data_IF_830362377883
#
_entry.id   IF_830362377883
#
_cell.length_a   1.000
_cell.length_b   1.000
_cell.length_c   1.000
_cell.angle_alpha   90.00
_cell.angle_beta   90.00
_cell.angle_gamma   90.00
#
_symmetry.space_group_name_H-M   'P 1'
#
loop_
_entity.id
_entity.type
_entity.pdbx_description
1 polymer ?
#
# COMPACT_ATOMS: atom_id res chain seq x y z
N UNK A 1 -18.94 13.18 -22.81
CA UNK A 1 -18.82 11.44 -21.61
C UNK A 1 -20.10 10.28 -23.40
N UNK A 2 -21.27 11.09 -23.57
CA UNK A 2 -21.64 10.03 -24.05
C UNK A 2 -21.09 9.33 -25.51
N UNK A 3 -20.11 10.33 -26.04
CA UNK A 3 -19.59 9.88 -27.79
C UNK A 3 -19.01 8.44 -27.24
N UNK A 4 -18.85 7.70 -25.91
CA UNK A 4 -18.01 6.31 -25.70
C UNK A 4 -19.19 5.53 -25.67
N UNK A 5 -20.02 5.35 -25.60
CA UNK A 5 -21.14 4.33 -24.55
C UNK A 5 -20.93 3.38 -25.83
N UNK A 6 -21.71 3.81 -27.33
CA UNK A 6 -21.30 2.74 -28.57
C UNK A 6 -20.80 2.17 -28.63
N UNK A 7 -19.31 2.53 -28.36
CA UNK A 7 -17.73 1.82 -28.03
C UNK A 7 -17.85 0.54 -27.26
N UNK A 8 -18.22 1.03 -25.99
CA UNK A 8 -18.56 0.36 -24.94
C UNK A 8 -19.74 -1.21 -25.20
N UNK A 9 -20.58 -0.53 -25.67
CA UNK A 9 -21.87 -1.39 -25.75
C UNK A 9 -20.93 -2.79 -27.13
N UNK A 10 -20.52 -2.10 -28.03
CA UNK A 10 -19.72 -3.07 -29.03
C UNK A 10 -18.61 -3.87 -28.36
N UNK A 11 -18.00 -3.54 -27.69
CA UNK A 11 -17.05 -3.97 -26.92
C UNK A 11 -17.60 -5.25 -26.39
N UNK A 12 -18.62 -4.51 -25.28
CA UNK A 12 -19.46 -5.91 -24.92
C UNK A 12 -19.68 -6.63 -25.19
N UNK A 13 -20.77 -6.94 -26.23
CA UNK A 13 -21.25 -7.40 -27.27
C UNK A 13 -20.53 -8.40 -27.89
N UNK A 14 -18.91 -8.01 -28.69
CA UNK A 14 -17.65 -8.98 -28.62
C UNK A 14 -17.56 -9.77 -27.56
N UNK A 15 -17.52 -9.79 -26.54
CA UNK A 15 -16.95 -10.04 -25.24
C UNK A 15 -18.08 -11.62 -25.16
N UNK A 16 -19.63 -10.92 -25.11
CA UNK A 16 -20.64 -12.39 -25.13
C UNK A 16 -20.79 -12.74 -26.01
N UNK A 17 -20.39 -12.57 -27.84
CA UNK A 17 -20.02 -13.12 -28.66
C UNK A 17 -19.20 -14.08 -28.94
N UNK A 18 -17.97 -13.64 -28.11
CA UNK A 18 -16.93 -14.35 -27.83
C UNK A 18 -17.08 -15.60 -26.67
N UNK A 19 -17.31 -14.94 -25.70
CA UNK A 19 -18.03 -16.32 -24.99
C UNK A 19 -19.49 -17.41 -25.42
N UNK A 20 -19.80 -17.21 -26.52
CA UNK A 20 -20.81 -18.09 -27.12
C UNK A 20 -20.12 -18.55 -28.18
N UNK A 21 -18.78 -18.57 -28.94
CA UNK A 21 -17.86 -19.74 -29.48
C UNK A 21 -16.81 -20.75 -28.81
N UNK A 22 -17.12 -21.80 -28.47
CA UNK A 22 -16.42 -22.63 -27.46
C UNK A 22 -14.59 -22.69 -28.22
N UNK A 23 -14.85 -22.16 -29.52
CA UNK A 23 -13.10 -22.53 -29.61
C UNK A 23 -12.45 -21.03 -30.06
N UNK A 24 -13.16 -19.75 -29.52
CA UNK A 24 -12.65 -18.41 -29.17
C UNK A 24 -12.53 -18.33 -27.43
N UNK A 25 -13.55 -18.87 -26.67
CA UNK A 25 -13.72 -18.69 -25.26
C UNK A 25 -11.96 -18.66 -24.93
N UNK A 26 -11.22 -19.53 -25.34
CA UNK A 26 -9.74 -19.51 -25.11
C UNK A 26 -8.85 -18.09 -24.84
N UNK A 27 -9.52 -16.84 -25.68
CA UNK A 27 -8.62 -16.03 -26.10
C UNK A 27 -9.14 -14.92 -25.01
N UNK A 28 -10.32 -14.93 -23.97
CA UNK A 28 -10.90 -14.68 -23.05
C UNK A 28 -9.86 -15.14 -21.84
N UNK A 29 -8.96 -15.69 -21.56
CA UNK A 29 -8.31 -16.52 -21.00
C UNK A 29 -6.87 -15.71 -20.58
N UNK A 30 -6.14 -15.30 -19.32
CA UNK A 30 -4.66 -14.73 -19.55
C UNK A 30 -3.98 -15.48 -21.03
N UNK A 31 -3.21 -14.70 -21.98
CA UNK A 31 -2.48 -14.98 -22.21
C UNK A 31 -0.89 -15.42 -22.17
N UNK A 32 -1.16 -17.25 -21.48
CA UNK A 32 0.00 -18.00 -21.83
C UNK A 32 1.02 -17.53 -22.87
N UNK A 33 2.44 -17.30 -21.88
CA UNK A 33 3.68 -17.30 -23.10
C UNK A 33 3.73 -18.64 -22.97
N UNK A 34 4.17 -18.71 -23.91
CA UNK A 34 4.17 -20.43 -24.90
C UNK A 34 4.01 -21.93 -24.38
N UNK A 35 4.03 -22.82 -25.31
CA UNK A 35 3.08 -24.00 -25.35
C UNK A 35 4.26 -24.95 -24.29
N UNK A 36 4.87 -24.71 -23.91
CA UNK A 36 6.23 -25.75 -23.59
C UNK A 36 6.40 -26.12 -21.88
N UNK A 37 5.88 -25.08 -21.27
CA UNK A 37 6.02 -24.85 -19.88
C UNK A 37 4.64 -24.75 -18.83
N UNK A 38 3.88 -25.50 -18.84
CA UNK A 38 2.74 -25.44 -17.93
C UNK A 38 1.85 -26.74 -17.50
N UNK A 39 2.62 -27.84 -16.70
CA UNK A 39 2.02 -28.53 -15.70
C UNK A 39 1.92 -27.84 -14.24
N UNK A 40 1.64 -26.68 -13.85
CA UNK A 40 1.50 -26.59 -12.86
C UNK A 40 -0.01 -25.70 -12.50
N UNK A 41 -0.72 -26.17 -12.07
CA UNK A 41 -2.15 -25.75 -11.82
C UNK A 41 -2.69 -24.36 -10.74
N UNK A 42 -1.43 -24.04 -10.60
CA UNK A 42 -1.89 -23.29 -9.36
C UNK A 42 -0.63 -21.85 -9.72
N UNK A 43 -0.57 -21.88 -11.34
CA UNK A 43 0.70 -20.85 -11.17
C UNK A 43 -0.12 -19.37 -11.94
N UNK A 44 -0.77 -19.38 -12.46
CA UNK A 44 -1.71 -18.86 -13.57
C UNK A 44 -2.78 -17.45 -13.17
N UNK A 45 -2.62 -16.96 -11.73
CA UNK A 45 -2.86 -15.59 -11.14
C UNK A 45 -2.49 -14.28 -11.54
N UNK A 46 -1.18 -14.49 -12.19
CA UNK A 46 -0.20 -13.01 -12.54
C UNK A 46 -0.59 -12.03 -13.44
N UNK A 47 -1.84 -12.86 -14.76
CA UNK A 47 -1.76 -12.49 -15.77
C UNK A 47 -3.46 -11.74 -15.43
N UNK A 48 -3.60 -10.59 -15.64
CA UNK A 48 -4.75 -9.63 -15.42
C UNK A 48 -6.00 -10.42 -17.18
N UNK A 49 -6.79 -11.54 -16.91
CA UNK A 49 -7.59 -11.64 -17.68
C UNK A 49 -8.69 -11.11 -17.92
N UNK A 50 -9.70 -11.40 -19.09
CA UNK A 50 -10.79 -10.12 -19.27
C UNK A 50 -11.58 -10.43 -18.39
N UNK A 51 -12.07 -12.07 -18.13
CA UNK A 51 -13.14 -12.43 -16.34
C UNK A 51 -12.75 -11.72 -15.57
N UNK A 52 -11.18 -11.28 -14.84
CA UNK A 52 -10.85 -10.62 -13.90
C UNK A 52 -11.34 -8.59 -13.48
N UNK A 53 -11.26 -8.53 -15.05
CA UNK A 53 -11.48 -6.94 -15.30
C UNK A 53 -12.89 -6.66 -15.62
N UNK A 54 -13.69 -7.89 -15.93
CA UNK A 54 -15.38 -7.57 -15.86
C UNK A 54 -15.93 -7.65 -14.27
N UNK A 55 -15.14 -8.98 -13.45
CA UNK A 55 -15.63 -8.89 -12.24
C UNK A 55 -15.32 -7.95 -11.46
N UNK A 56 -13.78 -6.84 -11.55
CA UNK A 56 -13.57 -5.72 -10.88
C UNK A 56 -14.74 -4.89 -11.22
N UNK A 57 -15.32 -4.54 -12.69
CA UNK A 57 -15.89 -3.75 -13.23
C UNK A 57 -17.55 -4.27 -12.97
N UNK A 58 -18.05 -4.96 -12.83
CA UNK A 58 -18.93 -5.62 -11.95
C UNK A 58 -19.49 -4.64 -10.58
N UNK A 59 -18.18 -5.27 -9.44
CA UNK A 59 -18.39 -4.58 -8.32
C UNK A 59 -18.69 -3.26 -8.16
N UNK A 60 -17.84 -2.39 -8.88
CA UNK A 60 -17.78 -1.59 -8.98
C UNK A 60 -19.55 -0.65 -9.85
N UNK A 61 -20.00 -1.20 -10.11
CA UNK A 61 -20.90 -0.93 -10.96
C UNK A 61 -22.20 -1.46 -10.09
N UNK A 62 -22.23 -2.70 -9.53
CA UNK A 62 -23.30 -3.25 -8.56
C UNK A 62 -23.08 -1.88 -7.16
N UNK A 63 -22.32 -1.46 -6.84
CA UNK A 63 -21.88 -0.90 -5.56
C UNK A 63 -22.84 0.75 -5.73
N UNK A 64 -22.68 1.12 -7.28
CA UNK A 64 -23.24 2.35 -7.79
C UNK A 64 -24.91 2.00 -7.68
N UNK A 65 -25.41 1.00 -8.45
CA UNK A 65 -26.62 0.76 -8.28
C UNK A 65 -27.05 0.82 -6.93
N UNK A 66 -26.73 0.00 -6.09
CA UNK A 66 -27.20 -0.63 -4.87
C UNK A 66 -27.34 0.97 -3.75
N UNK A 67 -26.40 2.25 -4.53
CA UNK A 67 -26.92 3.35 -3.67
C UNK A 67 -27.91 3.72 -4.48
N UNK A 68 -28.14 3.60 -5.48
CA UNK A 68 -29.07 4.09 -5.76
C UNK A 68 -30.51 3.53 -5.29
N UNK A 69 -30.68 2.68 -4.87
CA UNK A 69 -31.80 1.57 -4.76
C UNK A 69 -32.69 2.26 -3.15
N UNK A 70 -30.93 1.89 -2.46
CA UNK A 70 -31.40 2.51 -1.49
C UNK A 70 -31.68 3.86 -0.75
N UNK A 71 -31.78 4.82 -1.65
CA UNK A 71 -32.35 5.77 -2.01
C UNK A 71 -33.47 5.75 -2.31
N UNK A 72 -34.01 5.40 -2.98
CA UNK A 72 -35.52 5.25 -3.46
C UNK A 72 -36.34 3.96 -1.92
N UNK A 73 -35.69 3.25 -1.28
CA UNK A 73 -36.80 3.07 0.07
C UNK A 73 -36.62 3.93 1.03
N UNK A 74 -36.02 4.83 1.19
CA UNK A 74 -35.83 5.93 2.03
C UNK A 74 -36.92 6.93 1.81
N UNK A 75 -37.46 6.72 0.17
CA UNK A 75 -38.47 8.02 0.32
C UNK A 75 -40.01 8.05 0.11
N UNK A 76 -40.32 6.62 0.39
CA UNK A 76 -41.26 6.04 0.31
C UNK A 76 -42.60 6.59 1.47
N UNK A 77 -42.13 7.57 1.91
CA UNK A 77 -43.10 8.31 2.88
C UNK A 77 -43.89 9.67 2.72
N UNK A 78 -43.96 10.38 1.33
CA UNK A 78 -44.25 11.63 1.12
C UNK A 78 -45.17 11.11 -0.45
N UNK A 79 -46.57 11.10 -0.36
CA UNK A 79 -46.96 11.34 -1.69
C UNK A 79 -46.90 12.68 -2.08
N UNK A 80 -45.73 12.65 -3.01
CA UNK A 80 -46.33 13.67 -4.51
C UNK A 80 -46.03 13.10 -5.78
N UNK A 81 -47.35 13.47 -6.27
CA UNK A 81 -47.20 13.30 -8.15
C UNK A 81 -46.70 14.14 -9.06
N UNK A 82 -46.37 12.97 -10.01
CA UNK A 82 -45.39 14.29 -11.47
C UNK A 82 -43.63 14.42 -10.88
N UNK A 83 -42.86 13.22 -10.60
CA UNK A 83 -41.20 13.41 -11.33
C UNK A 83 -41.39 12.50 -12.16
N UNK A 84 -40.92 12.79 -13.35
CA UNK A 84 -40.82 11.75 -14.65
C UNK A 84 -39.53 11.38 -14.09
N UNK A 85 -39.39 9.83 -14.34
CA UNK A 85 -38.46 9.26 -14.28
C UNK A 85 -36.78 9.83 -14.57
N UNK A 86 -36.27 10.18 -13.36
CA UNK A 86 -34.71 10.56 -14.24
C UNK A 86 -34.28 9.40 -15.28
N UNK A 87 -34.36 9.22 -16.89
CA UNK A 87 -33.91 8.66 -17.59
C UNK A 87 -31.87 8.14 -16.98
N UNK A 88 -31.90 6.87 -17.75
CA UNK A 88 -30.42 6.26 -17.55
C UNK A 88 -29.69 7.22 -18.52
N UNK A 89 -28.84 8.42 -18.15
CA UNK A 89 -27.90 9.19 -18.88
C UNK A 89 -26.72 8.94 -18.57
N UNK A 90 -26.22 8.30 -20.12
CA UNK A 90 -24.50 8.07 -19.95
C UNK A 90 -24.04 6.38 -19.86
N UNK A 91 -23.27 6.65 -19.01
CA UNK A 91 -22.68 5.43 -18.78
C UNK A 91 -23.58 4.29 -17.68
N UNK A 92 -24.86 5.10 -17.04
CA UNK A 92 -25.44 4.18 -16.56
C UNK A 92 -26.42 2.77 -17.06
N UNK A 93 -26.44 3.70 -19.01
CA UNK A 93 -27.25 2.58 -19.77
C UNK A 93 -26.41 1.46 -19.66
N UNK A 94 -25.09 1.45 -19.36
CA UNK A 94 -24.26 0.51 -19.38
C UNK A 94 -24.54 -1.02 -18.45
N UNK A 95 -24.85 -0.49 -17.31
CA UNK A 95 -24.59 -1.56 -15.78
C UNK A 95 -25.33 -3.09 -16.39
N UNK A 96 -26.62 -2.64 -16.87
CA UNK A 96 -27.09 -4.01 -17.36
C UNK A 96 -26.44 -4.60 -17.98
N UNK A 97 -25.57 -4.06 -19.12
CA UNK A 97 -24.74 -4.86 -19.94
C UNK A 97 -23.23 -5.22 -19.80
N UNK A 98 -22.97 -4.91 -18.88
CA UNK A 98 -21.20 -4.70 -17.95
C UNK A 98 -22.13 -6.11 -17.01
N UNK A 99 -23.05 -6.00 -16.52
CA UNK A 99 -23.59 -7.05 -14.78
C UNK A 99 -23.28 -8.64 -16.19
N UNK A 100 -24.76 -8.82 -16.92
CA UNK A 100 -25.10 -9.68 -18.08
C UNK A 100 -23.58 -10.20 -18.45
N UNK A 101 -22.48 -9.03 -19.44
CA UNK A 101 -21.14 -9.77 -20.13
C UNK A 101 -20.43 -10.10 -18.71
N UNK A 102 -20.49 -9.95 -17.67
CA UNK A 102 -19.43 -10.45 -16.41
C UNK A 102 -19.51 -11.94 -15.97
N UNK A 103 -21.02 -12.40 -16.03
CA UNK A 103 -21.71 -13.57 -15.62
C UNK A 103 -21.33 -14.26 -16.94
N UNK A 104 -21.65 -13.73 -18.25
CA UNK A 104 -21.34 -14.77 -19.46
C UNK A 104 -20.04 -15.39 -19.50
N UNK A 105 -19.48 -14.66 -19.29
CA UNK A 105 -17.97 -14.67 -19.59
C UNK A 105 -17.38 -15.61 -18.33
N UNK A 106 -17.57 -14.93 -17.20
CA UNK A 106 -17.32 -16.05 -16.02
C UNK A 106 -18.25 -17.50 -16.62
N UNK A 107 -19.48 -17.88 -16.63
CA UNK A 107 -19.74 -19.13 -17.01
C UNK A 107 -18.91 -19.96 -17.81
N UNK A 108 -18.23 -19.24 -19.21
CA UNK A 108 -17.62 -19.31 -20.28
C UNK A 108 -16.48 -20.02 -19.99
N UNK A 109 -15.82 -19.11 -19.19
CA UNK A 109 -14.56 -19.61 -18.77
C UNK A 109 -14.29 -20.87 -17.55
N UNK A 110 -15.52 -20.97 -16.88
CA UNK A 110 -15.11 -21.61 -15.63
C UNK A 110 -15.66 -23.01 -16.29
N UNK A 111 -16.27 -23.37 -17.42
CA UNK A 111 -17.20 -24.37 -18.05
C UNK A 111 -15.63 -24.56 -19.02
N UNK A 112 -15.38 -24.25 -19.59
CA UNK A 112 -13.85 -24.80 -20.49
C UNK A 112 -12.83 -24.81 -19.33
N UNK A 113 -12.45 -24.51 -18.01
CA UNK A 113 -11.56 -24.70 -17.17
C UNK A 113 -11.72 -26.32 -16.71
N UNK A 114 -12.88 -26.36 -16.75
CA UNK A 114 -13.54 -27.90 -15.88
C UNK A 114 -13.93 -29.00 -17.19
N UNK A 115 -13.94 -28.53 -18.24
CA UNK A 115 -13.91 -29.30 -19.64
C UNK A 115 -12.31 -29.46 -20.08
N UNK A 116 -11.47 -28.90 -19.05
CA UNK A 116 -9.70 -29.18 -19.46
C UNK A 116 -9.45 -29.93 -18.54
N UNK A 117 -9.88 -29.92 -17.42
CA UNK A 117 -9.49 -30.71 -16.46
C UNK A 117 -10.09 -32.11 -16.14
N UNK A 118 -11.36 -31.74 -16.81
CA UNK A 118 -11.69 -33.69 -17.09
C UNK A 118 -11.58 -34.26 -18.28
N UNK A 119 -10.81 -33.62 -19.32
CA UNK A 119 -9.54 -34.11 -20.35
C UNK A 119 -8.66 -34.73 -19.90
N UNK A 120 -7.70 -33.90 -18.90
CA UNK A 120 -6.54 -34.26 -17.65
C UNK A 120 -6.92 -35.47 -17.42
N UNK A 121 -7.84 -35.96 -16.37
CA UNK A 121 -8.48 -36.64 -15.72
C UNK A 121 -8.14 -37.90 -15.98
N UNK A 122 -9.38 -37.66 -17.65
CA UNK A 122 -9.03 -38.75 -18.58
C UNK A 122 -7.92 -39.25 -19.16
N UNK A 123 -6.98 -38.71 -19.40
CA UNK A 123 -5.46 -38.58 -19.98
C UNK A 123 -4.58 -39.21 -19.16
N UNK A 124 -4.64 -38.68 -17.80
CA UNK A 124 -3.56 -39.20 -17.16
C UNK A 124 -3.53 -41.24 -16.00
N UNK A 125 -5.03 -41.25 -16.85
CA UNK A 125 -5.38 -43.23 -16.00
C UNK A 125 -4.84 -43.72 -17.35
N UNK A 126 -3.61 -43.59 -18.70
CA UNK A 126 -3.06 -43.81 -19.50
C UNK A 126 -1.62 -43.97 -19.94
N UNK A 127 -1.27 -43.27 -18.74
CA UNK A 127 0.64 -43.09 -19.17
C UNK A 127 0.75 -43.42 -17.42
N UNK A 128 1.32 -44.70 -16.96
CA UNK A 128 2.16 -45.06 -15.73
C UNK A 128 3.47 -45.23 -16.06
N UNK A 129 4.12 -44.35 -16.53
CA UNK A 129 6.03 -45.10 -16.63
C UNK A 129 6.35 -43.19 -16.82
N UNK A 130 7.23 -43.10 -15.55
CA UNK A 130 8.29 -42.47 -16.09
C UNK A 130 8.36 -40.86 -16.24
N UNK A 131 8.40 -39.99 -15.64
CA UNK A 131 8.22 -38.29 -15.84
C UNK A 131 9.48 -38.18 -14.91
N UNK A 132 11.36 -37.56 -14.90
CA UNK A 132 11.86 -36.99 -13.73
C UNK A 132 10.92 -35.58 -13.49
N UNK A 133 11.76 -35.00 -12.11
CA UNK A 133 10.77 -34.24 -11.51
C UNK A 133 11.18 -32.67 -12.26
N UNK A 134 10.54 -31.60 -12.62
CA UNK A 134 10.64 -30.43 -13.28
C UNK A 134 11.99 -29.87 -11.96
N UNK A 135 12.97 -28.93 -12.56
CA UNK A 135 13.69 -27.81 -12.39
C UNK A 135 12.92 -26.91 -11.70
N UNK A 136 12.68 -27.00 -10.03
CA UNK A 136 12.27 -25.65 -9.70
C UNK A 136 13.01 -23.96 -10.39
N UNK A 137 12.28 -23.38 -11.44
CA UNK A 137 12.46 -21.52 -11.76
C UNK A 137 12.64 -21.25 -10.08
N UNK A 138 13.50 -20.79 -9.75
CA UNK A 138 13.84 -20.13 -8.78
C UNK A 138 13.84 -18.60 -8.85
N UNK A 139 12.57 -18.45 -8.24
CA UNK A 139 11.83 -16.81 -8.24
C UNK A 139 13.19 -15.97 -7.74
N UNK A 140 13.25 -15.39 -8.75
CA UNK A 140 14.00 -13.90 -7.33
C UNK A 140 13.85 -13.17 -6.17
N UNK A 141 14.16 -13.05 -5.02
CA UNK A 141 13.22 -12.29 -4.06
C UNK A 141 12.13 -11.26 -4.36
N UNK A 142 12.64 -10.42 -5.51
CA UNK A 142 11.71 -9.16 -6.00
C UNK A 142 10.75 -9.68 -6.63
N UNK A 143 10.73 -10.53 -7.23
CA UNK A 143 9.58 -11.20 -8.04
C UNK A 143 8.40 -11.94 -6.89
N UNK A 144 8.88 -12.70 -5.92
CA UNK A 144 8.34 -13.38 -5.07
C UNK A 144 7.44 -12.08 -4.32
N UNK A 145 8.51 -10.70 -3.42
CA UNK A 145 7.85 -9.75 -3.34
C UNK A 145 6.93 -9.37 -4.09
N UNK A 146 7.09 -8.85 -4.96
CA UNK A 146 6.02 -8.62 -6.36
C UNK A 146 4.52 -8.91 -6.42
N UNK A 147 4.97 -10.23 -6.22
CA UNK A 147 3.76 -11.26 -6.43
C UNK A 147 2.79 -11.68 -5.44
N UNK A 148 3.91 -11.63 -3.90
CA UNK A 148 2.97 -11.62 -2.87
C UNK A 148 2.17 -10.27 -2.81
N UNK A 149 2.71 -9.19 -3.16
CA UNK A 149 2.49 -7.61 -2.42
C UNK A 149 0.85 -7.09 -3.52
N UNK A 150 1.04 -7.72 -4.87
CA UNK A 150 0.28 -7.44 -5.91
C UNK A 150 -1.22 -8.04 -5.55
N UNK A 151 -1.63 -9.43 -4.67
CA UNK A 151 -2.97 -9.35 -4.36
C UNK A 151 -3.68 -8.14 -3.08
N UNK A 152 -2.61 -7.15 -2.31
CA UNK A 152 -3.02 -6.35 -1.31
C UNK A 152 -3.02 -5.03 -2.16
N UNK A 153 -2.72 -4.79 -3.20
CA UNK A 153 -2.38 -3.17 -3.20
C UNK A 153 -4.10 -2.53 -3.20
N UNK A 154 -5.09 -3.57 -3.40
CA UNK A 154 -6.40 -2.48 -3.50
C UNK A 154 -7.16 -3.23 -3.32
N UNK A 155 -7.94 -2.58 -2.12
CA UNK A 155 -9.26 -4.10 -2.01
C UNK A 155 -10.34 -2.71 -1.04
N UNK A 156 -11.15 -3.26 -0.48
CA UNK A 156 -12.13 -2.40 0.44
C UNK A 156 -11.81 -3.19 2.03
N UNK A 157 -12.48 -2.11 3.08
CA UNK A 157 -12.47 -2.46 4.56
C UNK A 157 -13.63 -1.49 4.77
N UNK A 158 -14.37 -1.92 6.19
CA UNK A 158 -15.56 -1.55 6.71
C UNK A 158 -14.81 -0.43 7.96
N UNK A 159 -14.32 0.93 7.20
CA UNK A 159 -13.96 2.32 7.82
C UNK A 159 -14.83 2.65 8.83
N UNK A 160 -16.57 2.80 8.01
CA UNK A 160 -17.47 3.17 8.98
C UNK A 160 -19.01 2.74 8.81
N UNK A 161 -19.49 2.92 9.34
CA UNK A 161 -20.89 2.11 9.65
C UNK A 161 -22.21 3.14 10.17
N UNK A 162 -23.59 2.74 9.26
CA UNK A 162 -24.24 3.78 10.25
C UNK A 162 -24.99 3.24 11.30
N UNK A 163 -25.22 3.85 12.09
CA UNK A 163 -26.25 3.19 13.02
C UNK A 163 -27.53 3.87 12.83
N UNK A 164 -28.61 3.27 13.48
CA UNK A 164 -29.99 2.95 13.71
C UNK A 164 -30.53 4.70 13.49
N UNK A 165 -30.03 5.61 13.67
CA UNK A 165 -30.39 6.80 13.47
C UNK A 165 -29.51 7.46 11.94
N UNK A 166 -29.34 6.68 11.36
CA UNK A 166 -27.79 7.32 10.10
C UNK A 166 -27.07 7.69 10.51
N UNK A 167 -26.74 8.10 11.26
CA UNK A 167 -24.92 8.55 11.73
C UNK A 167 -24.23 7.58 11.46
N UNK A 168 -23.43 8.55 11.21
CA UNK A 168 -21.88 7.80 10.49
C UNK A 168 -20.66 7.53 11.75
N UNK A 169 -20.37 6.40 12.05
CA UNK A 169 -19.95 5.53 13.21
C UNK A 169 -18.44 5.02 12.96
N UNK A 170 -17.61 5.22 12.69
CA UNK A 170 -16.01 5.33 12.27
C UNK A 170 -15.77 4.16 13.22
N UNK A 171 -14.99 2.91 12.49
CA UNK A 171 -14.56 1.57 13.01
C UNK A 171 -12.93 1.72 12.96
N UNK A 172 -12.40 2.57 12.40
CA UNK A 172 -10.65 2.96 12.01
C UNK A 172 -10.62 4.55 12.95
N UNK A 173 -9.66 4.83 13.15
CA UNK A 173 -9.08 6.08 12.96
C UNK A 173 -8.84 6.73 12.15
N UNK A 174 -9.44 8.48 11.57
CA UNK A 174 -9.51 8.74 10.40
C UNK A 174 -9.19 10.39 10.26
N UNK A 175 -8.21 10.85 9.79
CA UNK A 175 -7.88 12.39 10.59
C UNK A 175 -8.83 13.29 10.04
N UNK A 176 -9.81 12.62 8.65
CA UNK A 176 -11.01 13.76 8.46
C UNK A 176 -12.32 12.92 9.07
N UNK A 177 -12.15 12.36 10.23
CA UNK A 177 -14.07 12.13 10.65
C UNK A 177 -14.81 13.32 11.01
N UNK A 178 -14.44 14.58 11.15
CA UNK A 178 -14.88 15.93 11.43
C UNK A 178 -15.84 16.27 10.12
N UNK A 179 -15.12 16.37 9.05
CA UNK A 179 -15.10 16.69 7.55
C UNK A 179 -16.53 15.70 7.11
N UNK A 180 -16.58 14.75 7.51
CA UNK A 180 -17.23 13.39 6.67
C UNK A 180 -18.66 13.42 8.06
N UNK A 181 -18.74 13.92 9.16
CA UNK A 181 -19.73 13.98 9.82
C UNK A 181 -20.54 15.31 9.66
N UNK A 182 -19.85 16.22 9.24
CA UNK A 182 -20.58 17.35 8.72
C UNK A 182 -20.94 18.20 7.46
N UNK A 183 -20.56 16.89 6.35
CA UNK A 183 -20.83 16.75 5.16
C UNK A 183 -22.11 16.92 5.01
N UNK A 184 -22.63 17.77 3.99
CA UNK A 184 -24.15 17.51 3.84
C UNK A 184 -24.05 16.42 3.09
N UNK A 185 -25.30 15.89 2.70
CA UNK A 185 -25.66 14.40 1.88
C UNK A 185 -26.20 14.93 0.69
N UNK A 186 -25.85 15.68 0.03
CA UNK A 186 -25.96 15.97 -1.38
C UNK A 186 -24.65 15.75 -2.70
N UNK A 187 -25.39 13.87 -2.07
CA UNK A 187 -24.85 13.75 -3.11
C UNK A 187 -24.74 13.43 -4.67
N UNK A 188 -24.00 14.56 -5.41
CA UNK A 188 -24.05 14.56 -6.71
C UNK A 188 -23.71 13.47 -7.36
N UNK A 189 -24.10 12.85 -8.24
CA UNK A 189 -24.61 11.80 -9.39
C UNK A 189 -23.06 11.83 -9.94
N UNK A 190 -22.63 13.63 -10.64
CA UNK A 190 -20.85 13.43 -11.05
C UNK A 190 -19.86 13.42 -10.27
N UNK A 191 -20.07 13.78 -8.70
CA UNK A 191 -19.10 13.30 -8.61
C UNK A 191 -19.06 11.40 -7.69
N UNK A 192 -19.99 10.94 -7.90
CA UNK A 192 -20.21 9.69 -7.55
C UNK A 192 -19.70 8.77 -8.76
N UNK A 193 -20.08 9.08 -9.89
CA UNK A 193 -19.28 8.81 -11.11
C UNK A 193 -17.90 8.83 -10.75
N UNK A 194 -17.33 10.14 -10.89
CA UNK A 194 -15.68 10.54 -10.59
C UNK A 194 -15.02 9.94 -9.79
N UNK A 195 -15.88 9.58 -8.57
CA UNK A 195 -15.28 8.92 -7.45
C UNK A 195 -14.84 7.32 -7.78
N UNK A 196 -15.92 6.89 -8.61
CA UNK A 196 -15.83 5.18 -8.81
C UNK A 196 -15.12 5.48 -9.87
N UNK A 197 -14.53 6.54 -10.65
CA UNK A 197 -13.47 6.16 -12.11
C UNK A 197 -12.37 6.28 -10.81
N UNK A 198 -12.06 7.38 -10.03
CA UNK A 198 -10.54 7.10 -9.27
C UNK A 198 -10.48 5.58 -8.92
N UNK A 199 -11.46 5.10 -7.80
CA UNK A 199 -11.57 3.54 -7.48
C UNK A 199 -11.11 2.80 -8.58
N UNK A 200 -11.83 2.68 -10.13
CA UNK A 200 -11.28 1.62 -11.01
C UNK A 200 -9.67 1.79 -11.67
N UNK A 201 -9.43 2.99 -11.44
CA UNK A 201 -7.71 3.39 -11.77
C UNK A 201 -7.14 2.52 -11.03
N UNK A 202 -7.16 3.10 -9.48
CA UNK A 202 -6.34 2.61 -8.38
C UNK A 202 -6.37 1.19 -8.09
N UNK A 203 -7.74 0.71 -8.25
CA UNK A 203 -7.53 -1.07 -8.42
C UNK A 203 -6.86 -1.70 -9.85
N UNK A 204 -6.25 -0.98 -10.53
CA UNK A 204 -5.35 -1.36 -11.42
C UNK A 204 -4.20 -0.99 -11.87
N UNK A 205 -4.30 0.39 -11.63
CA UNK A 205 -2.81 1.07 -11.70
C UNK A 205 -1.95 1.66 -11.18
N UNK A 206 -1.62 0.78 -9.65
CA UNK A 206 -1.04 1.31 -8.32
C UNK A 206 0.39 1.31 -9.05
N UNK A 207 1.31 1.89 -8.35
CA UNK A 207 2.80 1.46 -8.47
C UNK A 207 2.98 0.28 -7.79
N UNK A 208 3.76 -0.79 -7.89
CA UNK A 208 4.68 -2.18 -7.13
C UNK A 208 5.91 -2.09 -8.14
N UNK A 209 6.61 -2.20 -6.48
CA UNK A 209 7.87 -2.61 -7.15
C UNK A 209 9.10 -3.22 -5.69
N UNK A 210 9.81 -4.06 -5.51
CA UNK A 210 10.51 -3.82 -4.40
C UNK A 210 10.80 -2.81 -3.92
N UNK A 211 11.43 -2.14 -4.31
CA UNK A 211 11.94 -0.31 -4.16
C UNK A 211 10.47 0.73 -3.28
N UNK A 212 9.72 0.73 -3.72
CA UNK A 212 8.32 1.18 -3.29
C UNK A 212 7.01 0.71 -4.37
N UNK A 213 5.90 0.67 -3.56
CA UNK A 213 4.50 0.03 -3.97
C UNK A 213 4.10 0.83 -3.06
N UNK A 214 2.49 0.89 -3.50
CA UNK A 214 1.27 1.69 -3.29
C UNK A 214 0.26 1.07 -2.94
N UNK A 215 -0.71 1.36 -1.70
CA UNK A 215 -1.62 0.06 -1.38
C UNK A 215 -2.95 0.92 -1.04
N UNK A 216 -3.99 0.63 -0.93
CA UNK A 216 -5.35 1.68 -0.72
C UNK A 216 -6.29 0.61 -0.98
N UNK A 217 -6.80 1.18 0.78
CA UNK A 217 -8.13 0.47 1.11
C UNK A 217 -9.42 1.94 1.13
N UNK A 218 -10.23 1.46 0.33
CA UNK A 218 -11.67 1.87 -0.16
C UNK A 218 -12.56 1.80 0.85
N UNK A 219 -13.29 2.70 1.79
CA UNK A 219 -14.27 2.25 2.60
C UNK A 219 -15.28 1.17 1.66
N UNK A 220 -16.11 0.45 2.02
CA UNK A 220 -17.38 -0.55 1.49
C UNK A 220 -18.06 0.30 0.86
N UNK A 221 -18.72 1.29 1.41
CA UNK A 221 -19.44 2.06 1.15
C UNK A 221 -19.94 3.40 0.84
N UNK A 222 -18.34 3.95 1.46
CA UNK A 222 -18.16 5.04 1.02
C UNK A 222 -17.06 5.76 0.34
N UNK A 223 -16.79 5.37 -1.43
CA UNK A 223 -16.05 5.63 -2.29
C UNK A 223 -15.23 7.67 -2.22
N UNK A 224 -15.47 8.40 -0.61
CA UNK A 224 -15.13 9.26 -0.82
C UNK A 224 -13.95 9.38 0.41
N UNK A 225 -14.09 8.48 1.19
CA UNK A 225 -13.08 7.54 2.32
C UNK A 225 -11.86 6.95 1.61
N UNK A 226 -11.04 7.21 2.16
CA UNK A 226 -9.91 6.38 1.40
C UNK A 226 -8.46 6.22 2.34
N UNK A 227 -7.96 5.35 2.92
CA UNK A 227 -6.69 5.00 3.33
C UNK A 227 -5.64 4.56 2.52
N UNK A 228 -3.92 5.18 2.43
CA UNK A 228 -3.32 4.74 1.61
C UNK A 228 -1.91 4.54 2.48
N UNK A 229 -1.49 3.72 2.22
CA UNK A 229 0.19 3.24 2.31
C UNK A 229 1.24 3.14 1.25
N UNK A 230 1.99 4.07 1.27
CA UNK A 230 3.34 3.88 0.87
C UNK A 230 4.35 3.60 1.34
N UNK A 231 5.06 2.45 0.72
CA UNK A 231 6.24 1.98 1.31
C UNK A 231 7.72 2.69 0.54
N UNK A 232 8.51 3.10 1.59
CA UNK A 232 9.14 4.62 1.09
C UNK A 232 10.42 3.80 0.05
N UNK A 233 10.45 4.74 -0.75
CA UNK A 233 11.28 4.15 -1.91
C UNK A 233 12.91 3.98 -1.53
N UNK A 234 13.76 2.73 -2.48
CA UNK A 234 15.15 2.60 -2.44
C UNK A 234 15.91 3.62 -2.44
N UNK A 235 17.14 4.07 -1.94
CA UNK A 235 18.03 4.74 -2.09
C UNK A 235 18.10 6.39 -1.06
N UNK A 236 16.36 6.01 -0.86
CA UNK A 236 16.34 7.14 0.21
C UNK A 236 16.29 7.04 1.58
N UNK A 237 15.79 8.05 2.77
CA UNK A 237 16.21 8.01 3.92
C UNK A 237 14.48 7.31 4.38
N UNK A 238 13.82 7.22 3.66
CA UNK A 238 12.51 6.33 3.69
C UNK A 238 12.52 4.94 3.72
N UNK A 239 13.75 4.24 2.64
CA UNK A 239 13.81 3.02 2.16
C UNK A 239 13.15 2.36 3.49
N UNK A 240 12.17 1.22 2.82
CA UNK A 240 11.32 0.23 3.69
C UNK A 240 10.49 0.55 4.84
N UNK A 241 10.36 1.87 4.74
CA UNK A 241 9.51 2.54 5.68
C UNK A 241 7.83 2.63 5.40
N UNK A 242 6.80 1.86 6.00
CA UNK A 242 5.46 1.99 5.65
C UNK A 242 4.56 3.61 6.42
N UNK A 243 4.27 4.20 5.36
CA UNK A 243 3.96 5.19 5.23
C UNK A 243 2.33 5.58 5.41
N UNK A 244 1.65 5.86 5.96
CA UNK A 244 -0.13 5.49 5.78
C UNK A 244 -0.67 7.37 6.01
N UNK A 245 -1.46 7.11 4.85
CA UNK A 245 -2.26 8.23 4.76
C UNK A 245 -3.77 8.30 4.96
N UNK A 246 -4.16 9.17 5.21
CA UNK A 246 -5.60 9.37 5.50
C UNK A 246 -6.40 10.12 3.90
N UNK A 247 -7.05 9.67 3.05
CA UNK A 247 -7.48 10.41 2.54
C UNK A 247 -9.58 10.79 1.95
N UNK A 248 -9.40 12.06 2.00
CA UNK A 248 -10.77 12.43 1.97
C UNK A 248 -11.12 13.16 0.75
N UNK A 249 -12.09 12.90 0.04
CA UNK A 249 -12.11 13.49 -1.41
C UNK A 249 -14.22 14.83 -0.80
N UNK A 250 -13.51 15.98 -0.60
CA UNK A 250 -14.81 16.58 -0.56
C UNK A 250 -16.14 17.08 -1.50
N UNK A 251 -16.91 17.65 -0.65
CA UNK A 251 -18.16 17.50 -1.57
C UNK A 251 -18.09 18.53 -2.94
N UNK A 252 -17.66 19.19 -2.93
CA UNK A 252 -17.12 19.62 -4.48
C UNK A 252 -16.53 18.94 -5.39
N UNK A 253 -15.64 17.61 -4.94
CA UNK A 253 -14.62 17.41 -5.68
C UNK A 253 -15.48 16.70 -7.05
N UNK A 254 -14.90 16.90 -8.60
CA UNK A 254 -13.25 16.68 -8.38
C UNK A 254 -12.99 18.01 -8.78
N UNK A 255 -14.01 19.56 -8.12
CA UNK A 255 -13.20 21.01 -8.25
C UNK A 255 -12.23 21.40 -7.49
N UNK A 256 -12.65 21.16 -6.71
CA UNK A 256 -11.29 20.93 -5.23
C UNK A 256 -10.74 19.34 -5.44
N UNK A 257 -9.48 20.04 -5.06
CA UNK A 257 -8.61 18.45 -5.17
C UNK A 257 -9.24 17.29 -3.66
N UNK A 258 -8.05 16.63 -3.85
CA UNK A 258 -9.03 15.51 -2.30
C UNK A 258 -7.26 15.82 -1.41
N UNK A 259 -8.09 15.71 -0.02
CA UNK A 259 -7.49 15.91 0.94
C UNK A 259 -6.72 14.73 1.61
N UNK A 260 -5.29 14.91 1.70
CA UNK A 260 -4.02 14.37 2.18
C UNK A 260 -3.62 14.25 3.61
N UNK A 261 -3.63 13.47 4.47
CA UNK A 261 -3.16 13.67 5.55
C UNK A 261 -1.70 12.73 6.02
N UNK A 262 -0.90 12.64 6.31
CA UNK A 262 0.19 11.74 6.72
C UNK A 262 -0.07 11.46 8.48
N UNK A 263 -0.14 10.35 8.52
CA UNK A 263 -1.01 9.70 9.57
C UNK A 263 0.51 9.30 10.81
N UNK A 264 1.45 8.83 10.00
CA UNK A 264 2.99 8.08 10.08
C UNK A 264 4.07 9.41 10.61
N UNK A 265 3.38 10.41 11.64
CA UNK A 265 4.00 11.17 11.87
C UNK A 265 4.92 11.11 13.58
N UNK A 266 4.62 10.29 13.91
CA UNK A 266 4.85 9.18 15.35
C UNK A 266 4.07 10.28 16.27
N UNK A 267 2.78 10.49 16.30
CA UNK A 267 1.97 11.75 17.50
C UNK A 267 3.01 13.33 17.24
N UNK A 268 2.28 13.41 15.91
CA UNK A 268 3.28 14.70 15.60
C UNK A 268 4.70 15.31 16.03
N UNK A 269 5.36 14.20 15.87
CA UNK A 269 7.01 14.42 17.08
C UNK A 269 7.91 14.41 16.02
N UNK A 270 7.50 13.87 14.50
CA UNK A 270 8.63 14.34 13.38
C UNK A 270 7.81 14.77 12.28
N UNK A 271 8.87 16.05 11.62
CA UNK A 271 8.60 16.40 10.61
C UNK A 271 9.17 15.35 9.44
N UNK A 272 8.65 14.35 8.63
CA UNK A 272 8.92 13.56 7.49
C UNK A 272 10.05 14.01 6.44
N UNK A 273 9.41 15.21 5.81
CA UNK A 273 9.95 16.01 4.77
C UNK A 273 9.81 17.52 4.69
N UNK A 274 10.28 18.31 4.40
CA UNK A 274 9.70 19.67 4.25
C UNK A 274 8.29 19.49 3.31
N UNK A 275 7.88 18.76 2.77
CA UNK A 275 6.61 18.93 2.17
C UNK A 275 5.41 17.79 3.33
N UNK A 276 5.89 17.21 4.26
CA UNK A 276 5.34 16.35 4.98
C UNK A 276 5.42 17.04 6.69
N UNK A 277 4.35 17.47 6.90
CA UNK A 277 4.73 18.13 8.35
C UNK A 277 3.76 17.60 9.47
N UNK A 278 4.75 18.55 10.40
CA UNK A 278 4.20 17.59 12.14
C UNK A 278 3.06 17.01 11.94
N UNK A 279 1.92 17.92 11.78
CA UNK A 279 0.81 17.77 11.88
C UNK A 279 -0.01 16.72 10.78
N UNK A 280 1.08 16.52 10.05
CA UNK A 280 1.01 15.63 9.21
C UNK A 280 0.02 16.27 7.46
N UNK A 281 0.57 17.63 7.48
CA UNK A 281 -0.06 18.39 6.00
C UNK A 281 0.93 17.81 4.90
N UNK A 282 0.10 17.03 3.92
CA UNK A 282 0.38 17.17 2.92
C UNK A 282 0.90 18.34 1.92
N UNK A 283 1.88 18.55 1.34
CA UNK A 283 2.57 19.83 0.52
C UNK A 283 2.92 19.70 -0.79
N UNK A 284 1.81 19.41 -1.64
CA UNK A 284 1.78 19.11 -3.61
C UNK A 284 1.23 20.25 -3.70
N UNK A 285 1.80 20.78 -5.70
CA UNK A 285 1.20 21.78 -6.33
C UNK A 285 -0.17 20.79 -6.64
N UNK A 286 -0.45 19.97 -6.95
CA UNK A 286 -1.07 19.67 -6.91
C UNK A 286 -2.50 19.05 -6.45
N UNK A 287 -2.37 19.02 -5.03
CA UNK A 287 -3.22 19.21 -3.88
C UNK A 287 -3.22 20.62 -3.31
N UNK A 288 -2.95 21.68 -4.04
CA UNK A 288 -3.10 23.20 -4.05
C UNK A 288 -2.32 23.36 -2.55
N UNK A 289 -1.31 22.80 -2.01
CA UNK A 289 -0.91 23.13 -0.69
C UNK A 289 0.23 23.51 -0.77
N UNK A 290 0.70 23.54 -1.87
CA UNK A 290 2.49 23.94 -2.22
C UNK A 290 2.31 25.17 -3.29
N UNK A 291 3.26 25.93 -3.59
CA UNK A 291 3.24 26.62 -4.74
C UNK A 291 3.92 25.87 -6.45
N UNK A 292 3.54 26.25 -7.43
CA UNK A 292 3.65 25.55 -8.60
C UNK A 292 2.99 26.43 -9.94
N UNK A 293 3.35 25.92 -10.72
CA UNK A 293 3.08 26.59 -12.00
C UNK A 293 1.16 26.27 -12.34
N UNK A 294 0.53 26.91 -13.15
CA UNK A 294 -0.65 26.65 -13.26
C UNK A 294 -1.09 25.34 -13.76
N UNK A 295 0.24 24.97 -14.70
CA UNK A 295 -0.30 23.28 -15.55
C UNK A 295 0.17 22.48 -14.07
N UNK A 296 0.75 22.63 -13.09
CA UNK A 296 1.17 21.84 -11.71
C UNK A 296 0.31 21.53 -10.44
N UNK A 297 -0.93 22.56 -10.92
CA UNK A 297 -2.27 23.04 -9.58
C UNK A 297 -3.41 21.66 -10.05
N UNK A 298 -4.03 21.35 -9.36
CA UNK A 298 -5.14 20.64 -9.07
C UNK A 298 -5.90 20.91 -10.67
N UNK A 299 -6.39 20.22 -11.97
CA UNK A 299 -7.05 19.98 -12.77
C UNK A 299 -8.17 19.51 -13.02
N UNK A 300 -9.27 20.26 -12.25
CA UNK A 300 -10.72 18.98 -12.11
C UNK A 300 -11.03 17.88 -13.28
N UNK A 301 -10.63 18.41 -14.44
CA UNK A 301 -10.38 17.11 -16.05
C UNK A 301 -9.34 16.73 -15.96
N UNK A 302 -8.62 16.96 -15.91
CA UNK A 302 -7.41 15.72 -16.13
C UNK A 302 -6.74 15.34 -14.42
N UNK A 303 -6.67 15.97 -13.42
CA UNK A 303 -5.99 15.50 -12.64
C UNK A 303 -6.59 14.37 -12.39
N UNK A 304 -5.69 13.18 -11.35
CA UNK A 304 -6.31 12.20 -10.76
C UNK A 304 -5.86 11.78 -9.19
N UNK A 305 -6.68 10.56 -8.45
CA UNK A 305 -5.69 10.82 -7.31
C UNK A 305 -4.60 9.68 -7.52
N UNK A 306 -4.88 8.83 -8.54
CA UNK A 306 -3.28 8.17 -9.31
C UNK A 306 -1.84 9.07 -9.18
N UNK A 307 -2.26 10.32 -9.74
CA UNK A 307 -1.23 11.37 -10.21
C UNK A 307 -0.28 12.10 -8.76
N UNK A 308 -1.79 11.78 -7.73
CA UNK A 308 -1.37 12.40 -6.21
C UNK A 308 -0.60 11.94 -5.82
N UNK A 309 -0.72 10.32 -5.85
CA UNK A 309 -0.04 8.79 -5.14
C UNK A 309 1.49 8.75 -5.73
N UNK A 310 1.89 8.76 -6.75
CA UNK A 310 2.34 8.61 -7.97
C UNK A 310 3.66 10.38 -7.34
N UNK A 311 3.05 11.31 -6.88
CA UNK A 311 3.68 12.92 -6.60
C UNK A 311 4.58 12.77 -5.69
N UNK A 312 3.86 11.43 -4.51
CA UNK A 312 4.21 11.42 -3.03
C UNK A 312 5.41 10.69 -3.29
N UNK A 313 5.98 9.52 -3.96
CA UNK A 313 6.71 8.80 -4.23
C UNK A 313 7.96 9.63 -4.98
N UNK A 314 7.35 10.60 -5.74
CA UNK A 314 8.55 10.88 -6.74
C UNK A 314 9.11 12.82 -6.22
N UNK A 315 8.60 13.25 -5.76
CA UNK A 315 8.38 14.56 -5.05
C UNK A 315 8.76 14.70 -3.95
N UNK A 316 8.44 13.75 -3.01
CA UNK A 316 8.87 14.04 -1.36
C UNK A 316 9.50 12.86 -0.61
N UNK A 317 9.21 11.93 -0.83
CA UNK A 317 9.99 10.57 -0.47
C UNK A 317 10.90 10.34 -1.81
N UNK A 318 12.14 11.60 -1.60
CA UNK A 318 13.40 11.09 -2.51
C UNK A 318 14.11 10.96 -1.55
N UNK A 319 15.62 10.98 -2.18
CA UNK A 319 16.93 11.29 -1.61
C UNK A 319 17.10 12.99 -1.71
N UNK A 320 18.11 13.40 -0.85
CA UNK A 320 18.45 14.52 -0.37
C UNK A 320 17.45 15.13 0.11
N UNK A 321 15.94 14.53 0.79
CA UNK A 321 14.95 15.53 0.85
C UNK A 321 14.79 16.96 1.61
N UNK A 322 16.30 17.02 2.26
CA UNK A 322 16.64 18.67 2.74
C UNK A 322 16.32 19.64 1.69
N UNK A 323 16.73 19.37 0.47
CA UNK A 323 17.05 20.71 -0.23
C UNK A 323 15.45 20.51 -1.26
N UNK A 324 14.22 19.62 -0.47
CA UNK A 324 12.69 20.39 -1.23
C UNK A 324 12.28 21.03 0.01
N UNK A 325 12.94 22.02 0.84
CA UNK A 325 12.69 23.36 1.25
C UNK A 325 13.20 24.61 0.36
N UNK A 326 12.32 25.42 -0.35
CA UNK A 326 12.67 26.39 -0.89
C UNK A 326 13.63 26.96 -0.92
N UNK A 327 14.46 27.57 -1.66
CA UNK A 327 15.72 27.75 -1.75
C UNK A 327 16.86 27.31 -1.32
N UNK A 328 16.84 26.23 -0.10
CA UNK A 328 18.12 25.38 -0.14
C UNK A 328 18.79 24.75 -1.30
N UNK A 329 18.29 24.33 -2.63
CA UNK A 329 18.68 23.57 -3.15
C UNK A 329 20.05 24.49 -4.12
N UNK A 330 19.75 26.15 -3.62
CA UNK A 330 21.05 26.73 -4.23
C UNK A 330 22.72 26.26 -3.40
N UNK A 331 22.53 25.69 -2.19
CA UNK A 331 23.03 25.04 -1.18
C UNK A 331 23.95 24.07 -2.03
N UNK A 332 23.35 23.18 -3.07
CA UNK A 332 23.08 21.66 -3.55
C UNK A 332 24.42 21.55 -3.87
N UNK A 333 25.50 20.52 -3.67
CA UNK A 333 26.82 20.58 -4.27
C UNK A 333 27.94 21.30 -3.32
N UNK A 334 27.84 22.15 -2.43
CA UNK A 334 28.46 23.07 -1.97
C UNK A 334 28.78 21.70 -0.42
N UNK A 335 29.83 22.24 0.60
CA UNK A 335 30.44 21.18 1.67
C UNK A 335 29.58 21.93 2.42
N UNK A 336 28.63 23.07 2.67
CA UNK A 336 27.82 23.02 3.71
C UNK A 336 26.25 23.07 3.20
N UNK A 337 26.23 22.57 1.98
CA UNK A 337 24.66 21.74 2.25
C UNK A 337 25.12 20.27 2.04
N UNK A 338 25.91 19.51 1.54
CA UNK A 338 25.85 18.31 2.23
C UNK A 338 26.35 18.01 3.17
N UNK A 339 26.96 18.52 3.80
CA UNK A 339 26.75 18.35 5.54
C UNK A 339 25.15 18.77 6.44
N UNK A 340 24.17 19.81 5.74
CA UNK A 340 22.97 19.67 6.44
C UNK A 340 22.07 18.61 5.51
N UNK A 341 22.48 18.26 4.90
CA UNK A 341 21.50 17.08 4.02
C UNK A 341 22.02 16.37 4.70
N UNK A 342 23.31 15.69 5.30
CA UNK A 342 23.29 14.41 5.55
C UNK A 342 22.93 14.79 7.19
N UNK A 343 22.96 15.20 7.88
CA UNK A 343 22.30 15.42 8.86
C UNK A 343 20.86 15.47 9.30
N UNK A 344 20.42 16.20 7.97
CA UNK A 344 19.14 15.58 7.61
C UNK A 344 18.20 14.46 7.60
N UNK A 345 19.48 13.55 6.80
CA UNK A 345 19.08 12.31 6.16
C UNK A 345 19.08 11.39 7.59
N UNK A 346 20.49 11.60 8.09
CA UNK A 346 20.17 11.01 9.88
C UNK A 346 19.21 10.82 10.83
N UNK A 347 18.32 12.17 10.70
CA UNK A 347 16.85 11.84 11.37
C UNK A 347 15.82 11.47 10.63
N UNK A 348 15.84 11.30 9.75
CA UNK A 348 14.64 10.84 8.99
C UNK A 348 15.40 9.49 9.26
N UNK A 349 16.40 8.94 8.88
CA UNK A 349 16.50 7.18 8.91
C UNK A 349 16.47 6.77 10.40
N UNK A 350 16.75 7.82 11.54
CA UNK A 350 16.19 6.74 12.59
C UNK A 350 14.66 7.20 12.75
N UNK A 351 14.44 8.35 12.30
CA UNK A 351 12.25 8.61 12.43
C UNK A 351 12.05 7.10 11.36
N UNK A 352 11.97 6.71 9.93
CA UNK A 352 12.05 5.53 9.46
C UNK A 352 11.88 4.45 10.20
N UNK A 353 12.95 3.86 10.47
CA UNK A 353 13.08 3.13 11.60
C UNK A 353 12.32 2.68 12.59
N UNK A 354 12.29 3.81 13.40
CA UNK A 354 10.78 4.20 14.44
C UNK A 354 9.70 3.93 14.49
N UNK A 355 9.25 4.76 13.07
CA UNK A 355 7.95 5.31 13.17
C UNK A 355 7.26 4.16 11.95
N UNK A 356 7.85 4.15 11.01
CA UNK A 356 7.45 3.69 9.72
C UNK A 356 7.79 2.20 9.39
N UNK A 357 8.43 1.94 10.65
CA UNK A 357 9.32 0.10 10.67
C UNK A 357 8.73 -0.12 11.93
N UNK A 358 9.53 -0.21 12.92
CA UNK A 358 9.39 -0.78 14.28
C UNK A 358 7.69 -0.57 15.05
N UNK A 359 7.22 0.95 15.10
CA UNK A 359 5.75 0.80 15.54
C UNK A 359 4.70 0.69 14.29
N UNK A 360 4.90 0.44 13.07
CA UNK A 360 4.38 -0.04 12.18
C UNK A 360 3.69 -1.56 12.59
N UNK A 361 5.16 -2.07 12.52
CA UNK A 361 4.73 -3.32 13.27
C UNK A 361 3.87 -3.78 14.59
N UNK A 362 4.42 -2.94 15.71
CA UNK A 362 3.99 -3.12 16.65
C UNK A 362 2.30 -3.10 16.94
N UNK A 363 2.11 -1.50 16.37
CA UNK A 363 1.21 -1.23 16.80
C UNK A 363 0.22 -0.92 14.61
N UNK A 364 -0.19 -2.21 13.92
CA UNK A 364 -0.60 -1.89 12.69
C UNK A 364 -2.04 -1.10 12.61
N UNK A 365 -2.32 -0.80 11.59
CA UNK A 365 -3.42 0.25 10.91
C UNK A 365 -4.16 -1.14 10.93
N UNK A 366 -5.58 -1.87 11.28
CA UNK A 366 -6.42 -2.65 10.75
C UNK A 366 -6.54 -2.78 9.19
N UNK A 367 -6.69 -1.81 8.84
CA UNK A 367 -6.75 -1.59 7.24
C UNK A 367 -5.28 -2.37 5.96
N UNK A 368 -4.46 -2.16 6.84
CA UNK A 368 -3.09 -2.31 6.62
C UNK A 368 -2.00 -3.38 6.94
N UNK A 369 -2.40 -4.41 8.35
CA UNK A 369 -1.94 -5.40 9.02
C UNK A 369 -1.64 -6.21 8.09
N UNK A 370 -2.07 -7.07 7.00
CA UNK A 370 -1.59 -7.92 6.36
C UNK A 370 -0.61 -7.24 5.44
N UNK A 371 -0.17 -6.23 5.17
CA UNK A 371 0.79 -5.52 3.97
C UNK A 371 1.43 -5.24 5.02
N UNK A 372 1.52 -4.52 6.32
CA UNK A 372 2.99 -4.51 7.39
C UNK A 372 3.49 -5.82 7.20
N UNK A 373 2.71 -6.71 7.82
CA UNK A 373 3.39 -8.28 8.02
C UNK A 373 3.72 -8.85 6.76
N UNK A 374 4.03 -9.18 5.49
CA UNK A 374 4.02 -9.41 4.55
C UNK A 374 5.30 -8.74 3.96
N UNK A 375 4.98 -7.24 4.14
CA UNK A 375 6.11 -6.70 3.53
C UNK A 375 7.64 -6.70 4.64
N UNK A 376 7.22 -6.69 5.62
CA UNK A 376 8.88 -6.49 6.91
C UNK A 376 9.05 -8.17 7.03
N UNK A 377 8.68 -9.04 6.74
CA UNK A 377 8.32 -10.38 6.94
C UNK A 377 9.39 -10.76 5.74
N UNK A 378 8.89 -10.43 4.33
CA UNK A 378 9.30 -10.86 2.85
C UNK A 378 11.19 -9.89 2.95
N UNK A 379 11.00 -8.84 3.33
CA UNK A 379 11.89 -7.71 3.07
C UNK A 379 12.94 -7.73 4.70
N UNK A 380 12.75 -8.88 5.70
CA UNK A 380 13.55 -8.37 6.78
C UNK A 380 14.95 -8.50 6.85
N UNK A 381 15.40 -9.13 6.30
CA UNK A 381 17.04 -10.11 6.08
C UNK A 381 17.67 -8.40 4.94
N UNK A 382 17.27 -7.71 4.09
CA UNK A 382 17.27 -6.25 3.38
C UNK A 382 16.98 -5.16 4.27
N UNK A 383 16.34 -5.50 5.19
CA UNK A 383 16.12 -4.26 6.63
C UNK A 383 16.94 -4.28 6.93
N UNK A 384 17.30 -5.37 7.77
CA UNK A 384 18.91 -5.81 8.59
C UNK A 384 20.24 -4.98 8.05
N UNK A 385 20.04 -5.00 6.68
CA UNK A 385 21.40 -4.97 5.60
C UNK A 385 21.25 -3.33 6.17
N UNK A 386 20.17 -2.76 5.36
CA UNK A 386 20.30 -1.52 5.19
C UNK A 386 20.73 -0.61 6.50
N UNK A 387 19.78 -1.34 7.67
CA UNK A 387 19.49 -0.16 9.00
C UNK A 387 21.21 -0.40 9.78
N UNK A 388 22.27 -1.58 9.16
CA UNK A 388 23.50 -1.75 9.60
C UNK A 388 24.66 -0.47 8.68
N UNK A 389 24.18 -0.74 7.11
CA UNK A 389 24.26 0.45 6.22
C UNK A 389 24.85 1.82 7.04
N UNK A 390 23.09 1.99 6.92
CA UNK A 390 22.83 3.21 7.38
C UNK A 390 23.48 3.89 9.04
N UNK A 391 23.96 2.81 9.75
CA UNK A 391 24.51 3.01 10.78
C UNK A 391 25.98 3.49 10.85
N UNK A 392 26.82 2.43 9.66
CA UNK A 392 28.31 2.71 9.72
C UNK A 392 28.65 3.64 8.82
N UNK A 393 27.38 4.35 7.91
CA UNK A 393 27.30 5.57 6.87
C UNK A 393 27.32 6.39 7.93
N UNK A 394 26.70 7.02 9.20
CA UNK A 394 25.84 7.93 10.32
C UNK A 394 27.60 7.82 11.10
N UNK A 395 28.08 6.58 11.18
CA UNK A 395 29.26 6.58 12.44
C UNK A 395 30.57 7.44 11.56
N UNK A 396 30.67 7.40 10.39
CA UNK A 396 31.49 8.05 9.56
C UNK A 396 31.95 9.39 9.80
N UNK A 397 30.77 10.33 10.42
CA UNK A 397 31.02 11.58 10.65
C UNK A 397 31.23 12.12 11.96
N UNK A 398 30.62 11.02 12.68
CA UNK A 398 30.57 11.33 14.24
C UNK A 398 31.78 12.31 15.27
N UNK A 399 32.68 11.46 14.45
CA UNK A 399 34.01 12.81 14.79
C UNK A 399 34.18 14.26 13.76
N UNK A 400 32.98 14.61 12.90
CA UNK A 400 33.09 15.73 12.35
C UNK A 400 33.01 16.95 13.75
N UNK A 401 34.07 18.13 12.92
CA UNK A 401 33.88 19.35 14.09
C UNK A 401 32.90 20.10 14.45
N UNK A 402 31.65 20.04 13.15
CA UNK A 402 30.91 20.89 12.98
C UNK A 402 29.15 19.76 13.61
N UNK A 403 29.15 18.74 12.60
CA UNK A 403 27.87 17.82 12.77
C UNK A 403 28.28 16.76 13.80
N UNK A 404 29.55 16.65 14.16
CA UNK A 404 29.79 15.41 14.71
C UNK A 404 28.72 14.32 16.05
N UNK A 405 28.39 15.61 16.94
CA UNK A 405 27.46 15.71 18.30
C UNK A 405 26.48 14.86 17.76
N UNK A 406 25.51 15.71 16.46
CA UNK A 406 24.23 15.72 16.25
C UNK A 406 24.31 13.81 15.45
N UNK A 407 25.16 14.04 14.53
CA UNK A 407 25.29 12.60 13.94
C UNK A 407 25.69 11.16 14.98
N UNK A 408 25.95 11.66 15.54
CA UNK A 408 26.38 10.82 17.03
C UNK A 408 24.81 10.85 17.88
N UNK A 409 24.46 11.48 18.19
CA UNK A 409 22.72 11.09 18.80
C UNK A 409 21.98 10.33 17.55
N UNK A 410 21.88 10.80 16.23
CA UNK A 410 21.17 10.16 15.20
C UNK A 410 21.57 8.45 15.29
N UNK A 411 22.67 8.51 14.92
CA UNK A 411 23.88 6.96 15.13
C UNK A 411 23.17 6.14 16.89
N UNK A 412 23.02 6.70 17.32
CA UNK A 412 22.81 6.58 18.87
C UNK A 412 21.06 5.84 18.88
N UNK A 413 20.21 6.98 18.34
CA UNK A 413 19.07 6.44 18.34
C UNK A 413 18.49 5.42 17.39
N UNK A 414 19.36 5.50 15.89
CA UNK A 414 19.05 4.46 15.03
C UNK A 414 19.67 3.05 15.24
N UNK A 415 20.50 3.02 16.12
CA UNK A 415 21.16 1.64 17.08
C UNK A 415 19.90 0.98 17.82
N UNK A 416 19.73 1.78 18.55
CA UNK A 416 18.78 1.55 19.53
C UNK A 416 17.21 1.01 18.75
N UNK A 417 17.07 1.76 17.99
CA UNK A 417 15.60 0.95 17.06
C UNK A 417 15.91 0.00 16.52
N UNK A 418 17.14 -0.37 15.69
CA UNK A 418 17.64 -1.40 15.10
C UNK A 418 17.23 -2.41 15.97
N UNK A 419 18.10 -2.22 17.01
CA UNK A 419 18.02 -4.03 17.61
C UNK A 419 16.59 -4.28 18.39
N UNK A 420 15.84 -3.03 18.68
CA UNK A 420 14.49 -3.41 18.60
C UNK A 420 13.35 -4.04 17.92
N UNK A 421 13.51 -3.60 16.21
CA UNK A 421 13.15 -3.69 15.16
C UNK A 421 13.66 -5.23 14.95
N UNK A 422 14.46 -5.53 15.27
CA UNK A 422 15.44 -6.90 14.74
C UNK A 422 14.57 -8.35 15.76
N UNK A 423 14.75 -7.39 17.06
CA UNK A 423 13.54 -8.30 17.89
C UNK A 423 12.35 -8.68 17.72
N UNK A 424 11.24 -7.82 16.95
CA UNK A 424 9.94 -7.58 16.26
C UNK A 424 10.47 -8.72 14.98
N UNK A 425 11.50 -8.80 14.04
CA UNK A 425 11.41 -9.47 13.13
C UNK A 425 11.93 -10.57 13.04
N UNK A 426 12.41 -10.78 14.04
CA UNK A 426 12.63 -12.81 14.62
C UNK A 426 11.38 -13.21 15.33
N UNK A 427 10.48 -12.44 15.96
CA UNK A 427 9.50 -12.96 16.85
C UNK A 427 8.24 -13.27 15.40
N UNK A 428 8.61 -12.37 14.10
CA UNK A 428 7.26 -12.47 13.10
C UNK A 428 7.23 -13.90 12.08
N UNK A 429 6.13 -14.10 12.72
CA UNK A 429 5.51 -15.20 11.90
C UNK A 429 5.17 -15.52 10.54
N UNK A 430 5.54 -16.47 9.83
CA UNK A 430 5.59 -16.87 8.42
C UNK A 430 4.01 -16.14 8.36
N UNK A 431 4.08 -15.86 7.20
CA UNK A 431 2.47 -14.92 6.77
C UNK A 431 1.85 -16.06 5.99
N UNK A 432 0.21 -16.10 5.93
CA UNK A 432 -0.09 -16.80 5.36
C UNK A 432 -0.35 -17.31 3.86
N UNK A 433 -0.32 -17.93 3.37
CA UNK A 433 0.18 -18.24 1.51
C UNK A 433 1.56 -18.26 1.45
N UNK A 434 2.85 -18.04 2.27
CA UNK A 434 4.23 -17.87 1.55
C UNK A 434 4.71 -19.13 2.64
N UNK A 435 5.35 -19.97 1.65
CA UNK A 435 6.47 -21.04 2.32
C UNK A 435 7.10 -20.69 2.89
N UNK A 436 7.60 -21.47 3.95
CA UNK A 436 8.43 -20.65 5.08
C UNK A 436 10.06 -20.70 4.45
N UNK A 437 10.71 -19.57 4.80
CA UNK A 437 12.12 -19.78 3.83
C UNK A 437 12.62 -20.79 4.61
N UNK A 438 13.31 -22.06 3.85
CA UNK A 438 14.37 -22.97 4.12
C UNK A 438 15.54 -21.60 5.31
N UNK A 439 15.91 -21.96 6.58
CA UNK A 439 16.75 -21.84 7.02
C UNK A 439 17.90 -20.72 6.63
N UNK A 440 16.74 -19.61 6.14
CA UNK A 440 18.30 -18.94 5.46
C UNK A 440 18.29 -17.40 6.34
N UNK A 441 17.54 -17.38 7.50
CA UNK A 441 18.26 -16.26 8.35
C UNK A 441 19.42 -16.81 9.33
N UNK A 442 20.19 -16.25 9.00
CA UNK A 442 21.28 -16.97 9.63
C UNK A 442 21.51 -16.15 11.13
N UNK A 443 21.50 -17.08 11.94
CA UNK A 443 21.59 -16.86 13.69
C UNK A 443 23.23 -16.19 13.71
N UNK A 444 24.01 -16.07 12.52
CA UNK A 444 25.51 -15.60 12.84
C UNK A 444 25.53 -14.29 13.68
N UNK A 445 24.53 -13.35 13.96
CA UNK A 445 24.49 -12.33 14.13
C UNK A 445 24.79 -12.05 15.85
N UNK A 446 24.91 -13.07 16.65
CA UNK A 446 24.70 -13.71 17.51
C UNK A 446 26.25 -13.26 18.49
N UNK A 447 27.25 -12.80 18.19
CA UNK A 447 28.59 -12.66 18.81
C UNK A 447 28.21 -10.58 19.68
N UNK A 448 28.00 -10.42 20.46
CA UNK A 448 28.33 -9.87 21.43
C UNK A 448 29.58 -10.55 22.19
N UNK A 449 30.57 -10.77 22.33
CA UNK A 449 31.21 -11.26 23.52
C UNK A 449 31.19 -10.13 24.33
N UNK A 450 30.39 -10.88 25.66
CA UNK A 450 30.69 -10.47 27.15
C UNK A 450 31.62 -10.49 27.45
N UNK A 451 31.81 -9.18 28.04
CA UNK A 451 33.32 -8.54 28.68
C UNK A 451 34.07 -9.48 29.43
N UNK A 452 34.75 -9.60 30.43
CA UNK A 452 34.53 -10.34 31.65
C UNK A 452 34.59 -8.82 32.68
N UNK A 453 33.28 -9.58 33.45
CA UNK A 453 33.33 -8.74 34.27
C UNK A 453 34.23 -8.33 35.45
N UNK A 454 34.99 -7.27 36.61
CA UNK A 454 35.99 -7.29 37.12
C UNK A 454 36.29 -8.47 38.20
N UNK A 455 37.06 -8.80 38.46
CA UNK A 455 37.33 -9.75 39.67
C UNK A 455 36.71 -9.28 41.04
N UNK A 456 35.96 -10.20 41.82
CA UNK A 456 35.37 -10.40 43.12
C UNK A 456 36.65 -9.74 44.22
N UNK A 457 36.53 -8.98 45.30
CA UNK A 457 37.24 -8.45 46.17
C UNK A 457 37.30 -9.64 47.09
N UNK A 458 37.67 -10.88 47.74
CA UNK A 458 37.74 -11.94 48.88
C UNK A 458 37.20 -11.05 50.30
N UNK A 459 35.99 -11.30 50.87
CA UNK A 459 35.75 -10.76 52.04
C UNK A 459 36.71 -12.01 53.01
N UNK A 460 37.50 -11.34 54.10
CA UNK A 460 37.98 -12.02 54.71
C UNK A 460 36.99 -12.33 56.22
N UNK A 461 37.08 -13.92 56.41
CA UNK A 461 36.46 -14.28 57.34
C UNK A 461 37.11 -13.62 58.77
N UNK A 462 35.64 -13.86 59.94
CA UNK A 462 35.72 -13.29 60.89
C UNK A 462 36.30 -14.75 61.59
N UNK A 463 37.70 -14.59 62.49
CA UNK A 463 37.63 -15.24 63.84
C UNK A 463 38.80 -15.15 64.82
N UNK A 464 38.05 -14.35 66.20
CA UNK A 464 38.79 -14.49 67.45
C UNK A 464 40.17 -14.45 67.85
N UNK A 465 40.10 -13.02 68.76
CA UNK A 465 40.46 -13.21 70.54
C UNK A 465 41.87 -12.95 70.35
N UNK A 466 41.95 -12.13 71.42
CA UNK A 466 42.82 -11.69 73.01
C UNK A 466 43.90 -11.45 72.84
N UNK A 467 43.95 -10.53 73.61
CA UNK A 467 45.29 -10.16 74.64
C UNK A 467 45.96 -8.51 73.91
N UNK A 468 46.04 -7.80 74.94
CA UNK A 468 47.52 -7.18 75.74
C UNK A 468 47.86 -5.91 75.59
N UNK A 469 47.71 -4.99 76.45
CA UNK A 469 48.60 -4.25 77.03
C UNK A 469 49.36 -3.14 76.11
N UNK A 470 48.95 -1.50 76.35
CA UNK A 470 49.82 -1.00 77.12
C UNK A 470 49.63 1.04 76.95
#
# INVERSE_FOLDING_TARGET
>A
MARHVPLYRALLELLRATSTCTTLVPLLLPLSGDPEEDEDEEHSEGQTSVGMLLAKMKTCVDTYTNRLRSKKDKGKGVVKTDTSDPEPEGLTLLVPDIQRTAEIVYAATTSLRQANQERKLVECSRKVSSRPKPLYVLRSVEEKYVAAMKKLQFDTFEMVSEDDDGKVMFKVNYHYMSQVKNASDTNSAARSRRLAQEAVTLSTSLPLSSSSSVFVRCDEERLDIMKVLITGPADTPYANGCFEFDVYFPQDYPNSPPLVNLETTGGHSVRFNPNLYNDGKVCLSILNTWHGRPEEKWNPQTSSFLQVLVSVQSLILVAEPYFNEPGYERSRGTPSGTQSSREYDGNIRQASVKWAMLEQMRNPSPCFKEVIHKHFYLKRVEIMSQCEEWIADIQQYSSDKRVGRTMSHHAAALKRHTAQLREELLKLPCPDGLEPDGDNFPERSMGLKELPGPPDAEKPGGSQDSEGQL
#
